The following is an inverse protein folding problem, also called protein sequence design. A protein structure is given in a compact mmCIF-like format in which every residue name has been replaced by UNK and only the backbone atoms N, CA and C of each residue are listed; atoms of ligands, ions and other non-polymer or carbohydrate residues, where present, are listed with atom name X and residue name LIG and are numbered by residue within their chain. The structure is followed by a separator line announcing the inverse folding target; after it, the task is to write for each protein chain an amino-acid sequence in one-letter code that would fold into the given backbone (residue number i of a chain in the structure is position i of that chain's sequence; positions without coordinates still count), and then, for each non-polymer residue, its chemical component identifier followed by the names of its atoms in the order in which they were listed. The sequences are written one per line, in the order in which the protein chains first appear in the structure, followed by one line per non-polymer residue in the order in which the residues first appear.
data_IF_987881982150
#
_entry.id   IF_987881982150
#
_cell.length_a   1.000
_cell.length_b   1.000
_cell.length_c   1.000
_cell.angle_alpha   90.00
_cell.angle_beta   90.00
_cell.angle_gamma   90.00
#
_symmetry.space_group_name_H-M   'P 1'
#
loop_
_entity.id
_entity.type
_entity.pdbx_description
1 polymer ?
#
# COMPACT_ATOMS: atom_id res chain seq x y z
N UNK A 1 -13.68 -35.20 44.81
CA UNK A 1 -13.93 -35.17 43.35
C UNK A 1 -14.61 -33.73 42.80
N UNK A 2 -15.08 -33.03 43.43
CA UNK A 2 -15.91 -32.52 42.76
C UNK A 2 -14.30 -30.64 42.77
N UNK A 3 -13.82 -30.86 43.36
CA UNK A 3 -12.74 -29.59 43.80
C UNK A 3 -11.45 -29.81 42.28
N UNK A 4 -11.25 -30.59 42.71
CA UNK A 4 -10.31 -31.35 41.04
C UNK A 4 -10.49 -30.54 39.43
N UNK A 5 -11.75 -30.79 39.14
CA UNK A 5 -12.48 -31.01 37.87
C UNK A 5 -12.47 -29.04 37.65
N UNK A 6 -12.90 -28.32 38.78
CA UNK A 6 -12.72 -26.67 38.73
C UNK A 6 -11.25 -26.43 38.69
N UNK A 7 -10.25 -26.47 39.41
CA UNK A 7 -8.87 -26.50 39.24
C UNK A 7 -8.37 -26.95 37.88
N UNK A 8 -9.07 -27.73 36.94
CA UNK A 8 -8.53 -28.25 35.24
C UNK A 8 -9.17 -27.03 34.95
N UNK A 9 -10.55 -27.10 34.64
CA UNK A 9 -11.06 -26.01 34.06
C UNK A 9 -10.69 -24.47 34.09
N UNK A 10 -10.60 -24.47 35.58
CA UNK A 10 -9.63 -22.50 35.55
C UNK A 10 -8.21 -22.92 34.93
N UNK A 11 -7.21 -23.56 34.73
CA UNK A 11 -5.94 -24.02 33.81
C UNK A 11 -6.15 -23.71 32.62
N UNK A 12 -6.89 -24.78 32.21
CA UNK A 12 -7.43 -24.40 31.10
C UNK A 12 -7.98 -23.42 30.23
N UNK A 13 -8.65 -23.07 30.75
CA UNK A 13 -8.84 -20.88 30.37
C UNK A 13 -7.88 -20.49 30.50
N UNK A 14 -7.02 -20.36 31.11
CA UNK A 14 -5.84 -19.57 31.21
C UNK A 14 -4.97 -19.85 30.13
N UNK A 15 -4.43 -21.55 29.56
CA UNK A 15 -3.91 -21.34 28.16
C UNK A 15 -4.60 -21.11 26.75
N UNK A 16 -6.21 -20.90 26.59
CA UNK A 16 -6.79 -20.76 25.83
C UNK A 16 -6.68 -18.62 25.80
N UNK A 17 -6.45 -18.45 26.90
CA UNK A 17 -6.21 -16.83 26.41
C UNK A 17 -4.75 -16.00 26.29
N UNK A 18 -3.71 -17.18 26.10
CA UNK A 18 -2.22 -17.06 26.05
C UNK A 18 -2.19 -16.62 24.25
N UNK A 19 -3.41 -17.32 23.75
CA UNK A 19 -2.83 -17.43 22.47
C UNK A 19 -3.93 -16.75 21.35
N UNK A 20 -4.48 -15.64 22.13
CA UNK A 20 -5.28 -14.53 21.24
C UNK A 20 -4.27 -13.55 20.83
N UNK A 21 -3.78 -13.94 19.70
CA UNK A 21 -2.66 -13.15 19.16
C UNK A 21 -3.19 -11.53 19.26
N UNK A 22 -2.88 -10.97 19.97
CA UNK A 22 -3.69 -9.59 20.22
C UNK A 22 -3.60 -8.70 18.89
N UNK A 23 -4.47 -8.93 17.74
CA UNK A 23 -4.59 -8.29 16.69
C UNK A 23 -5.02 -6.57 16.72
N UNK A 24 -3.66 -6.07 16.50
CA UNK A 24 -3.66 -4.52 16.83
C UNK A 24 -4.84 -3.96 15.84
N UNK A 25 -5.49 -3.31 16.34
CA UNK A 25 -6.90 -2.54 15.54
C UNK A 25 -5.87 -1.96 14.29
N UNK A 26 -6.91 -1.37 13.24
CA UNK A 26 -6.26 -0.81 11.89
C UNK A 26 -6.33 0.75 12.18
N UNK A 27 -5.11 1.53 12.09
CA UNK A 27 -4.92 3.12 11.96
C UNK A 27 -5.86 3.32 10.70
N UNK A 28 -6.85 4.21 10.86
CA UNK A 28 -7.11 5.43 10.18
C UNK A 28 -6.34 6.79 9.55
N UNK A 29 -5.41 6.63 10.45
CA UNK A 29 -3.80 7.58 10.45
C UNK A 29 -2.92 6.90 9.97
N UNK A 30 -2.61 6.86 8.15
CA UNK A 30 -1.50 6.13 7.62
C UNK A 30 -1.14 7.02 6.84
N UNK A 31 0.65 6.82 6.74
CA UNK A 31 1.11 7.81 5.83
C UNK A 31 1.85 6.71 4.42
N UNK A 32 1.83 7.20 3.20
CA UNK A 32 2.47 6.22 2.20
C UNK A 32 3.39 6.54 2.05
N UNK A 33 4.97 5.75 2.01
CA UNK A 33 5.93 5.73 1.61
C UNK A 33 6.72 5.48 0.51
N UNK A 34 7.05 5.73 -0.47
CA UNK A 34 7.38 5.34 -2.01
C UNK A 34 8.67 4.90 -1.82
N UNK A 35 8.73 3.30 -1.41
CA UNK A 35 10.05 2.17 -1.27
C UNK A 35 10.77 2.99 -2.68
N UNK A 36 10.36 1.83 -3.63
CA UNK A 36 10.56 2.15 -4.95
C UNK A 36 9.91 2.17 -6.09
N UNK A 37 10.27 3.31 -6.76
CA UNK A 37 9.70 3.70 -7.83
C UNK A 37 9.86 2.30 -9.05
N UNK A 38 8.84 1.94 -9.79
CA UNK A 38 9.02 1.42 -10.80
C UNK A 38 9.74 1.82 -12.15
N UNK A 39 10.38 1.80 -13.06
CA UNK A 39 10.37 2.73 -14.54
C UNK A 39 9.57 2.44 -15.14
N UNK A 40 8.91 3.12 -15.95
CA UNK A 40 8.30 3.49 -17.09
C UNK A 40 8.97 2.75 -18.56
N UNK A 41 7.98 1.60 -19.24
CA UNK A 41 8.26 1.24 -20.16
C UNK A 41 7.69 1.45 -21.54
N UNK A 42 8.25 2.61 -22.18
CA UNK A 42 7.97 2.50 -23.45
C UNK A 42 8.20 2.05 -25.32
N UNK A 43 7.41 1.53 -25.73
CA UNK A 43 7.53 1.24 -27.08
C UNK A 43 9.04 2.29 -27.60
N UNK A 44 9.90 1.93 -28.25
CA UNK A 44 11.35 2.93 -28.54
C UNK A 44 10.89 3.33 -29.71
N UNK A 45 9.67 3.08 -30.89
CA UNK A 45 9.19 4.36 -31.24
C UNK A 45 8.57 5.46 -31.05
N UNK A 46 8.58 5.66 -30.11
CA UNK A 46 7.99 7.00 -30.22
C UNK A 46 8.98 7.80 -29.29
N UNK A 47 9.14 8.79 -29.83
CA UNK A 47 9.72 10.00 -29.60
C UNK A 47 9.40 11.25 -28.64
N UNK A 48 9.30 11.99 -27.38
CA UNK A 48 9.26 12.65 -26.89
C UNK A 48 10.13 14.13 -26.92
N UNK A 49 9.62 15.06 -26.94
CA UNK A 49 10.85 16.37 -26.67
C UNK A 49 11.43 16.86 -25.69
N UNK A 50 10.34 16.22 -24.45
CA UNK A 50 11.08 16.25 -22.85
C UNK A 50 11.85 14.84 -22.57
N UNK A 51 12.83 15.32 -21.56
CA UNK A 51 13.61 14.12 -21.30
C UNK A 51 13.32 13.34 -19.89
N UNK A 52 11.98 14.04 -19.43
CA UNK A 52 11.23 13.44 -17.61
C UNK A 52 10.01 13.59 -18.39
N UNK A 53 8.97 12.75 -18.05
CA UNK A 53 7.74 13.07 -17.47
C UNK A 53 7.59 12.45 -15.91
N UNK A 54 5.82 13.84 -15.96
CA UNK A 54 5.66 13.40 -14.64
C UNK A 54 3.68 12.48 -14.47
N UNK A 55 3.35 11.71 -13.65
CA UNK A 55 2.00 11.77 -13.16
C UNK A 55 1.72 11.87 -11.48
N UNK A 56 0.19 11.79 -11.61
CA UNK A 56 -0.16 12.84 -10.69
C UNK A 56 -1.08 11.46 -10.65
N UNK A 57 -1.58 10.86 -9.04
CA UNK A 57 -2.48 9.90 -9.24
C UNK A 57 -3.38 9.78 -8.10
N UNK A 58 -4.45 9.37 -7.84
CA UNK A 58 -5.31 9.07 -6.79
C UNK A 58 -5.36 7.10 -6.78
N UNK A 59 -5.06 6.71 -5.77
CA UNK A 59 -5.24 5.20 -5.54
C UNK A 59 -5.35 4.96 -3.92
N UNK A 60 -6.07 3.97 -3.60
CA UNK A 60 -6.45 3.20 -2.55
C UNK A 60 -5.19 2.23 -2.50
N UNK A 61 -4.34 2.47 -1.02
CA UNK A 61 -3.26 1.61 -1.27
C UNK A 61 -3.01 0.77 -0.39
N UNK A 62 -3.29 -0.62 0.01
CA UNK A 62 -2.49 -1.66 0.85
C UNK A 62 -1.10 -2.00 1.04
N UNK A 63 -1.00 -3.01 1.90
CA UNK A 63 0.11 -3.82 1.57
C UNK A 63 0.80 -4.32 0.85
N UNK A 64 -0.17 -4.77 -0.47
CA UNK A 64 0.53 -5.48 -1.55
C UNK A 64 -0.72 -5.42 -2.54
N UNK A 65 -1.37 -4.24 -2.40
CA UNK A 65 -2.52 -4.35 -2.98
C UNK A 65 -2.58 -2.47 -3.31
N UNK A 66 -3.06 -2.34 -4.59
CA UNK A 66 -3.41 -1.24 -5.53
C UNK A 66 -4.93 -1.06 -6.01
N UNK A 67 -5.46 -0.28 -5.73
CA UNK A 67 -7.13 -0.45 -6.28
C UNK A 67 -7.43 0.79 -6.02
N UNK A 68 -8.78 0.96 -7.19
CA UNK A 68 -9.31 2.48 -7.31
C UNK A 68 -8.38 3.54 -7.74
N UNK A 69 -7.26 3.19 -8.73
CA UNK A 69 -6.35 3.99 -9.28
C UNK A 69 -7.20 4.91 -10.13
N UNK A 70 -6.67 6.08 -10.02
CA UNK A 70 -6.93 7.47 -10.74
C UNK A 70 -5.81 8.34 -11.46
N UNK A 71 -5.47 8.42 -12.64
CA UNK A 71 -4.62 9.25 -12.94
C UNK A 71 -5.63 10.42 -13.15
N UNK A 72 -4.66 11.45 -12.56
CA UNK A 72 -5.39 13.09 -12.64
C UNK A 72 -4.72 13.85 -13.76
N UNK A 73 -3.17 13.88 -13.84
CA UNK A 73 -2.44 14.40 -14.43
C UNK A 73 -1.33 13.58 -15.04
N UNK A 74 -0.78 13.54 -16.56
CA UNK A 74 0.51 13.28 -16.81
C UNK A 74 1.04 14.26 -17.88
N UNK A 75 1.96 14.40 -17.59
CA UNK A 75 2.39 15.25 -18.65
C UNK A 75 4.05 14.64 -18.88
N UNK A 76 4.72 14.66 -20.36
CA UNK A 76 3.98 15.10 -21.89
C UNK A 76 2.98 14.21 -22.19
N UNK A 77 1.93 15.21 -23.08
CA UNK A 77 0.66 14.31 -23.06
C UNK A 77 0.65 13.27 -23.90
N UNK A 78 0.45 12.44 -24.28
CA UNK A 78 0.07 11.33 -25.23
C UNK A 78 1.08 9.67 -24.91
N UNK A 79 1.37 9.94 -23.75
CA UNK A 79 1.92 8.81 -22.69
C UNK A 79 1.01 7.96 -22.95
N UNK A 80 1.20 6.35 -23.11
CA UNK A 80 0.04 5.28 -23.29
C UNK A 80 -0.41 5.81 -21.60
N UNK A 81 -1.92 5.30 -21.13
CA UNK A 81 -2.39 5.08 -19.77
C UNK A 81 -1.71 3.40 -19.21
N UNK A 82 -1.29 2.96 -20.19
CA UNK A 82 -1.31 1.48 -19.65
C UNK A 82 0.18 1.62 -18.67
N UNK A 83 0.96 2.18 -19.40
CA UNK A 83 2.58 2.65 -19.30
C UNK A 83 3.01 2.86 -17.88
N UNK A 84 1.85 4.39 -18.06
CA UNK A 84 1.56 4.28 -16.74
C UNK A 84 0.83 3.67 -15.40
N UNK A 85 0.09 3.03 -15.58
CA UNK A 85 -0.62 1.72 -14.71
C UNK A 85 0.10 1.07 -14.64
N UNK A 86 0.96 0.06 -15.39
CA UNK A 86 1.89 -0.39 -14.92
C UNK A 86 3.49 -0.22 -14.31
N UNK A 87 3.54 1.15 -14.26
CA UNK A 87 4.91 1.41 -13.10
C UNK A 87 4.11 2.18 -12.25
N UNK A 88 3.07 2.70 -12.02
CA UNK A 88 2.27 2.68 -11.02
C UNK A 88 2.02 1.56 -10.05
N UNK A 89 1.53 0.21 -10.30
CA UNK A 89 1.48 -0.86 -9.78
C UNK A 89 2.44 -1.72 -9.53
N UNK A 90 4.05 -1.64 -10.69
CA UNK A 90 4.97 -2.23 -10.40
C UNK A 90 5.93 -1.24 -9.39
N UNK A 91 5.19 -0.32 -8.77
CA UNK A 91 6.25 -0.20 -7.37
C UNK A 91 5.95 -0.07 -6.23
N UNK A 92 6.60 -0.15 -5.44
CA UNK A 92 6.89 -0.59 -4.18
C UNK A 92 6.36 0.44 -3.01
N UNK A 93 5.66 0.14 -1.86
CA UNK A 93 4.95 1.32 -0.80
C UNK A 93 5.14 0.79 0.44
N UNK A 94 5.15 1.61 1.06
CA UNK A 94 5.11 1.27 2.60
C UNK A 94 4.26 2.00 3.02
N UNK A 95 3.47 1.37 4.23
CA UNK A 95 2.38 1.94 4.89
C UNK A 95 3.13 2.40 6.22
N UNK A 96 3.04 3.09 7.13
CA UNK A 96 3.13 3.50 8.11
C UNK A 96 2.10 4.24 9.10
N UNK A 97 1.78 3.74 10.64
CA UNK A 97 1.17 4.24 10.73
C UNK A 97 1.35 5.29 12.20
N UNK A 98 0.54 6.54 11.79
CA UNK A 98 1.31 7.22 13.26
C UNK A 98 0.47 6.95 14.62
N UNK A 99 -0.47 6.52 14.54
CA UNK A 99 -1.11 5.71 15.92
C UNK A 99 -0.36 4.75 16.47
N UNK A 100 0.26 5.16 17.42
CA UNK A 100 0.90 3.87 18.13
C UNK A 100 -0.25 2.77 18.64
N UNK A 101 0.59 1.17 18.21
CA UNK A 101 -0.70 0.60 18.88
C UNK A 101 -0.86 0.05 17.68
N UNK A 102 -1.47 0.82 16.77
CA UNK A 102 -2.36 0.35 15.71
C UNK A 102 -1.34 0.03 14.29
N UNK A 103 -1.94 -0.73 13.50
CA UNK A 103 -1.29 -0.97 12.25
C UNK A 103 -2.02 -0.42 11.19
N UNK A 104 -0.56 0.14 10.04
CA UNK A 104 -1.72 0.92 8.91
C UNK A 104 -1.99 -0.57 7.50
N UNK A 105 -2.87 -0.67 7.61
CA UNK A 105 -3.89 -1.51 6.90
C UNK A 105 -3.79 -1.36 5.46
N UNK A 106 -4.68 -0.02 5.42
CA UNK A 106 -4.43 0.26 3.73
C UNK A 106 -4.29 2.20 3.87
N UNK A 107 -4.22 3.20 3.08
CA UNK A 107 -4.96 4.02 2.74
C UNK A 107 -5.98 4.34 1.80
N UNK A 108 -6.77 5.03 2.27
CA UNK A 108 -7.93 5.30 0.79
C UNK A 108 -7.52 6.40 0.38
N UNK A 109 -7.56 6.67 -1.15
CA UNK A 109 -7.71 8.14 -2.00
C UNK A 109 -6.14 8.45 -1.90
N UNK A 110 -5.12 8.28 -1.51
CA UNK A 110 -3.79 8.87 -0.93
C UNK A 110 -3.51 9.07 -2.36
N UNK A 111 -3.04 10.91 -2.92
CA UNK A 111 -2.83 11.36 -3.70
C UNK A 111 -1.15 11.36 -4.35
N UNK A 112 -0.88 10.54 -5.00
CA UNK A 112 1.00 10.82 -5.36
C UNK A 112 1.38 11.38 -6.95
N UNK A 113 2.41 11.57 -6.74
CA UNK A 113 3.40 12.32 -7.83
C UNK A 113 4.45 11.29 -8.31
N UNK A 114 4.94 10.94 -9.79
CA UNK A 114 5.68 10.14 -10.07
C UNK A 114 6.67 11.16 -11.38
N UNK A 115 7.77 11.23 -11.00
CA UNK A 115 8.80 11.77 -12.32
C UNK A 115 9.56 10.34 -12.58
N UNK A 116 9.38 10.85 -14.21
CA UNK A 116 10.02 9.64 -14.99
C UNK A 116 11.20 10.00 -15.88
N UNK A 117 11.75 8.68 -16.24
CA UNK A 117 12.21 9.14 -17.68
C UNK A 117 11.78 9.03 -18.59
N UNK A 118 12.01 9.65 -20.14
CA UNK A 118 11.70 9.30 -21.23
C UNK A 118 12.53 8.86 -22.09
N UNK A 119 12.41 8.04 -23.16
CA UNK A 119 14.02 7.52 -24.06
C UNK A 119 14.26 8.40 -24.67
#
# INVERSE_FOLDING_TARGET
MKQALLMFSLLTMIFVSINAEACRPCSKDVEVFVLKQASIVLEKSRSFDERKGYVTFIADIGHNTLSNLKITEVYPEGIPESAIKDMIQGSRYRLISNNKGHIACEAEAYELSFAFRLP
#
